data_IF_427660209849
#
_entry.id   IF_427660209849
#
_cell.length_a   1.000
_cell.length_b   1.000
_cell.length_c   1.000
_cell.angle_alpha   90.00
_cell.angle_beta   90.00
_cell.angle_gamma   90.00
#
_symmetry.space_group_name_H-M   'P 1'
#
loop_
_entity.id
_entity.type
_entity.pdbx_description
1 polymer ?
#
# COMPACT_ATOMS: atom_id res chain seq x y z
N UNK A 1 -7.47 -1.55 41.36
CA UNK A 1 -6.70 -1.02 40.41
C UNK A 1 -6.26 -2.18 39.21
N UNK A 2 -6.78 -2.04 38.25
CA UNK A 2 -6.25 -3.04 36.87
C UNK A 2 -5.42 -2.42 36.04
N UNK A 3 -4.51 -2.93 36.05
CA UNK A 3 -3.14 -2.76 35.10
C UNK A 3 -3.43 -3.41 33.70
N UNK A 4 -4.25 -2.66 33.00
CA UNK A 4 -4.25 -3.17 31.33
C UNK A 4 -3.01 -3.59 30.92
N UNK A 5 -2.35 -4.44 30.76
CA UNK A 5 -1.24 -4.72 30.04
C UNK A 5 -2.12 -5.00 28.63
N UNK A 6 -1.38 -4.19 27.69
CA UNK A 6 -1.87 -4.31 25.90
C UNK A 6 -1.14 -5.12 25.49
N UNK A 7 -1.01 -6.42 25.66
CA UNK A 7 -0.69 -7.23 24.74
C UNK A 7 -0.42 -7.46 23.15
N UNK A 8 0.04 -7.03 22.68
CA UNK A 8 0.12 -8.02 21.22
C UNK A 8 -0.99 -8.23 20.58
N UNK A 9 -1.42 -7.61 19.65
CA UNK A 9 -2.12 -7.65 18.32
C UNK A 9 -1.56 -7.75 17.53
N UNK A 10 -0.70 -8.79 16.89
CA UNK A 10 0.09 -9.40 15.89
C UNK A 10 0.13 -10.57 16.27
N UNK A 11 -1.28 -11.45 16.37
CA UNK A 11 -1.51 -12.73 15.54
C UNK A 11 -2.82 -12.88 15.19
N UNK A 12 -3.18 -13.00 13.74
CA UNK A 12 -4.26 -13.22 13.10
C UNK A 12 -3.60 -13.52 11.58
N UNK A 13 -2.68 -14.69 11.47
CA UNK A 13 -2.60 -14.70 10.50
C UNK A 13 -3.86 -14.89 9.40
N UNK A 14 -3.56 -13.98 8.41
CA UNK A 14 -4.07 -14.52 6.60
C UNK A 14 -3.22 -15.22 6.18
N UNK A 15 -3.61 -16.99 6.12
CA UNK A 15 -2.99 -18.05 5.17
C UNK A 15 -3.37 -17.61 4.48
N UNK A 16 -3.30 -16.68 3.30
CA UNK A 16 -3.48 -16.85 1.74
C UNK A 16 -2.80 -17.91 1.25
N UNK A 17 -3.35 -18.80 0.69
CA UNK A 17 -2.69 -19.66 0.37
C UNK A 17 -2.93 -19.67 -1.13
N UNK A 18 -1.96 -18.85 -2.01
CA UNK A 18 -1.63 -18.89 -2.71
C UNK A 18 -0.93 -20.21 -3.39
N UNK A 19 -1.90 -21.06 -4.32
CA UNK A 19 -1.26 -21.88 -4.74
C UNK A 19 -0.48 -21.85 -6.05
N UNK A 20 1.02 -21.86 -5.90
CA UNK A 20 1.49 -21.53 -6.41
C UNK A 20 2.03 -23.03 -7.75
N UNK A 21 2.04 -22.10 -8.78
CA UNK A 21 2.88 -23.57 -9.99
C UNK A 21 4.02 -23.28 -10.18
N UNK A 22 4.69 -24.00 -10.20
CA UNK A 22 5.92 -24.90 -10.38
C UNK A 22 7.17 -24.35 -10.72
N UNK A 23 8.28 -24.43 -10.06
CA UNK A 23 9.66 -24.10 -11.05
C UNK A 23 9.98 -24.39 -11.65
N UNK A 24 10.77 -23.24 -12.63
CA UNK A 24 11.73 -23.73 -13.90
C UNK A 24 12.43 -23.01 -13.76
N UNK A 25 13.64 -23.22 -14.08
CA UNK A 25 14.75 -22.26 -14.00
C UNK A 25 15.17 -21.49 -15.13
N UNK A 26 15.32 -20.09 -15.07
CA UNK A 26 16.56 -19.50 -15.91
C UNK A 26 16.75 -18.09 -15.14
N UNK A 27 18.01 -18.27 -14.61
CA UNK A 27 18.52 -16.50 -14.73
C UNK A 27 18.27 -15.91 -15.82
N UNK A 28 17.39 -14.87 -16.17
CA UNK A 28 17.70 -14.26 -16.85
C UNK A 28 18.01 -12.39 -16.76
N UNK A 29 19.16 -11.82 -17.03
CA UNK A 29 19.25 -10.47 -16.65
C UNK A 29 18.12 -9.65 -17.15
N UNK A 30 17.98 -8.89 -16.06
CA UNK A 30 16.80 -7.66 -16.72
C UNK A 30 17.65 -6.59 -17.65
N UNK A 31 17.00 -6.79 -18.62
CA UNK A 31 17.69 -6.18 -19.90
C UNK A 31 16.36 -6.35 -21.24
N UNK A 32 15.65 -5.09 -21.38
CA UNK A 32 14.83 -4.76 -22.27
C UNK A 32 14.19 -5.70 -23.47
N UNK A 33 13.19 -6.26 -22.88
CA UNK A 33 12.04 -6.48 -23.69
C UNK A 33 10.61 -6.12 -23.24
N UNK A 34 10.06 -4.87 -23.21
CA UNK A 34 8.89 -4.34 -23.00
C UNK A 34 8.49 -3.97 -24.00
N UNK A 35 8.10 -5.23 -24.81
CA UNK A 35 6.97 -5.05 -25.99
C UNK A 35 5.87 -5.50 -25.77
N UNK A 36 5.11 -5.26 -26.87
CA UNK A 36 3.84 -3.87 -26.60
C UNK A 36 2.92 -4.37 -25.86
N UNK A 37 2.96 -3.51 -24.81
CA UNK A 37 1.88 -2.69 -23.39
C UNK A 37 0.84 -1.52 -24.36
N UNK A 38 -0.25 -1.70 -24.21
CA UNK A 38 -0.53 0.25 -24.54
C UNK A 38 -0.19 0.74 -23.55
N UNK A 39 0.04 2.07 -24.11
CA UNK A 39 0.55 3.41 -23.90
C UNK A 39 -0.15 3.97 -22.22
N UNK A 40 -1.37 3.28 -22.44
CA UNK A 40 -2.32 3.49 -20.69
C UNK A 40 -1.50 2.20 -19.91
N UNK A 41 -1.52 1.25 -20.27
CA UNK A 41 -1.49 0.09 -19.30
C UNK A 41 -0.01 0.18 -18.76
N UNK A 42 0.82 0.57 -19.91
CA UNK A 42 2.56 1.06 -19.16
C UNK A 42 2.29 2.08 -18.05
N UNK A 43 1.73 2.88 -18.28
CA UNK A 43 1.59 4.24 -17.25
C UNK A 43 0.77 3.95 -16.37
N UNK A 44 -0.58 2.64 -15.73
CA UNK A 44 -0.76 2.60 -14.66
C UNK A 44 0.48 1.50 -14.26
N UNK A 45 0.75 0.21 -15.03
CA UNK A 45 1.83 -0.11 -14.33
C UNK A 45 2.56 0.24 -13.84
N UNK A 46 3.29 1.60 -14.47
CA UNK A 46 5.03 2.44 -13.61
C UNK A 46 4.16 2.77 -12.28
N UNK A 47 3.40 3.55 -12.36
CA UNK A 47 2.23 4.35 -11.66
C UNK A 47 2.40 3.36 -10.12
N UNK A 48 1.76 2.25 -10.29
CA UNK A 48 1.42 1.00 -9.61
C UNK A 48 2.73 0.63 -8.79
N UNK A 49 3.74 0.32 -9.61
CA UNK A 49 5.39 -0.21 -9.19
C UNK A 49 5.77 1.18 -8.31
N UNK A 50 5.32 2.40 -8.64
CA UNK A 50 6.10 3.13 -7.90
C UNK A 50 5.24 3.24 -6.91
N UNK A 51 4.00 3.50 -6.78
CA UNK A 51 3.26 3.36 -4.92
C UNK A 51 3.85 2.13 -4.00
N UNK A 52 3.61 1.08 -5.01
CA UNK A 52 3.91 -0.14 -4.51
C UNK A 52 5.60 0.36 -3.57
N UNK A 53 6.54 1.05 -4.09
CA UNK A 53 8.09 0.91 -3.83
C UNK A 53 7.53 1.90 -2.34
N UNK A 54 6.94 2.76 -2.20
CA UNK A 54 6.65 3.90 -1.28
C UNK A 54 6.10 3.34 -0.28
N UNK A 55 4.93 2.30 -0.55
CA UNK A 55 4.37 1.46 0.58
C UNK A 55 5.72 0.25 1.21
N UNK A 56 6.40 -0.24 0.46
CA UNK A 56 7.83 -1.29 1.12
C UNK A 56 8.54 -0.80 1.71
N UNK A 57 8.89 -1.29 3.09
CA UNK A 57 9.20 -1.07 4.32
C UNK A 57 11.10 -0.95 3.77
N UNK A 58 11.62 -1.65 2.91
CA UNK A 58 13.07 -2.16 2.47
C UNK A 58 13.01 -1.32 0.87
N UNK A 59 12.17 -0.50 1.04
CA UNK A 59 12.43 0.08 -0.54
C UNK A 59 12.86 -0.60 -2.00
N UNK A 60 12.94 -2.52 -1.53
CA UNK A 60 13.53 -3.12 -2.93
C UNK A 60 11.97 -3.68 -3.39
N UNK A 61 11.96 -3.47 -4.59
CA UNK A 61 10.56 -3.96 -5.24
C UNK A 61 10.57 -5.24 -5.92
N UNK A 62 11.98 -5.73 -5.75
CA UNK A 62 12.24 -7.04 -6.72
C UNK A 62 11.80 -7.98 -5.62
N UNK A 63 11.95 -7.69 -4.38
CA UNK A 63 11.43 -9.13 -3.61
C UNK A 63 10.08 -9.09 -3.02
N UNK A 64 9.37 -7.94 -3.31
CA UNK A 64 8.08 -8.21 -3.44
C UNK A 64 6.83 -8.80 -4.44
N UNK A 65 6.51 -10.08 -3.58
CA UNK A 65 5.65 -10.80 -4.36
C UNK A 65 4.36 -10.34 -5.05
N UNK A 66 3.73 -9.26 -4.21
CA UNK A 66 2.97 -8.33 -5.13
C UNK A 66 3.38 -7.91 -6.48
N UNK A 67 4.58 -7.51 -6.34
CA UNK A 67 4.94 -6.63 -7.69
C UNK A 67 5.57 -7.87 -8.79
N UNK A 68 6.03 -8.87 -8.28
CA UNK A 68 5.95 -10.25 -9.19
C UNK A 68 4.85 -10.31 -9.88
N UNK A 69 3.95 -10.42 -9.32
CA UNK A 69 2.53 -11.10 -9.45
C UNK A 69 1.95 -10.15 -10.50
N UNK A 70 1.56 -8.89 -10.27
CA UNK A 70 1.18 -7.47 -10.95
C UNK A 70 1.99 -7.98 -12.50
N UNK A 71 3.63 -7.79 -12.75
CA UNK A 71 4.42 -7.97 -14.04
C UNK A 71 3.75 -9.06 -14.73
N UNK A 72 3.53 -10.43 -13.69
CA UNK A 72 2.72 -11.49 -14.52
C UNK A 72 1.72 -11.60 -14.71
N UNK A 73 0.78 -10.99 -14.67
CA UNK A 73 -0.50 -10.48 -14.79
C UNK A 73 -0.45 -9.81 -16.10
N UNK A 74 0.09 -8.65 -16.18
CA UNK A 74 0.09 -7.79 -17.42
C UNK A 74 1.01 -8.15 -18.21
N UNK A 75 1.98 -9.10 -18.27
CA UNK A 75 2.59 -9.60 -19.45
C UNK A 75 1.78 -10.76 -19.89
N UNK A 76 0.63 -11.35 -18.97
CA UNK A 76 -0.16 -12.05 -19.27
C UNK A 76 -1.56 -11.56 -20.45
N UNK A 77 -1.68 -10.69 -20.66
CA UNK A 77 -3.14 -9.87 -21.00
C UNK A 77 -2.49 -9.13 -22.35
N UNK A 78 -0.85 -9.66 -22.27
CA UNK A 78 -0.47 -8.41 -23.71
C UNK A 78 -0.44 -8.71 -25.38
N UNK A 79 -0.67 -10.44 -25.39
CA UNK A 79 -0.44 -10.78 -26.66
C UNK A 79 -2.12 -11.51 -27.27
N UNK A 80 -3.18 -11.59 -26.33
CA UNK A 80 -4.08 -12.52 -26.91
C UNK A 80 -5.16 -11.80 -27.21
N UNK A 81 -6.01 -12.77 -28.42
CA UNK A 81 -6.69 -12.29 -29.57
C UNK A 81 -8.54 -11.88 -29.20
N UNK A 82 -9.21 -11.42 -29.87
CA UNK A 82 -10.62 -10.58 -29.55
C UNK A 82 -11.63 -10.78 -28.19
N UNK A 83 -11.56 -11.53 -28.03
CA UNK A 83 -11.91 -11.93 -26.44
C UNK A 83 -11.88 -11.59 -25.17
N UNK A 84 -10.51 -11.19 -25.62
CA UNK A 84 -10.00 -10.59 -24.69
C UNK A 84 -9.24 -8.93 -24.57
N UNK A 85 -10.28 -8.39 -25.01
CA UNK A 85 -10.02 -7.03 -25.08
C UNK A 85 -10.84 -6.45 -23.64
N UNK A 86 -12.27 -7.08 -23.11
CA UNK A 86 -12.80 -6.92 -22.01
C UNK A 86 -11.47 -7.49 -21.40
N UNK A 87 -11.08 -8.52 -20.98
CA UNK A 87 -10.16 -8.81 -19.81
C UNK A 87 -8.87 -8.29 -20.04
N UNK A 88 -8.13 -7.15 -20.97
CA UNK A 88 -6.93 -6.03 -20.81
C UNK A 88 -7.88 -4.73 -20.10
N UNK A 89 -9.04 -4.32 -20.45
CA UNK A 89 -9.80 -3.35 -19.96
C UNK A 89 -10.33 -3.70 -18.36
N UNK A 90 -10.61 -4.82 -17.53
CA UNK A 90 -10.47 -5.24 -16.42
C UNK A 90 -8.83 -5.41 -15.88
N UNK A 91 -8.22 -5.94 -16.84
CA UNK A 91 -6.56 -5.80 -15.78
C UNK A 91 -6.35 -4.37 -15.37
N UNK A 92 -6.64 -2.97 -16.75
CA UNK A 92 -6.32 -1.87 -16.38
C UNK A 92 -6.96 -1.36 -15.47
N UNK A 93 -8.28 -1.71 -15.48
CA UNK A 93 -9.27 -0.43 -14.45
C UNK A 93 -8.91 -1.55 -12.69
N UNK A 94 -8.67 -2.64 -12.73
CA UNK A 94 -7.78 -3.30 -11.74
C UNK A 94 -6.60 -2.32 -11.33
N UNK A 95 -5.48 -2.36 -12.34
CA UNK A 95 -4.39 -1.52 -11.99
C UNK A 95 -4.80 -0.04 -11.38
N UNK A 96 -5.75 0.75 -12.23
CA UNK A 96 -5.81 1.83 -11.47
C UNK A 96 -6.75 1.72 -10.14
N UNK A 97 -7.51 1.11 -10.05
CA UNK A 97 -8.30 0.81 -8.63
C UNK A 97 -7.39 0.65 -7.51
N UNK A 98 -6.72 -0.23 -7.70
CA UNK A 98 -5.49 -0.57 -6.93
C UNK A 98 -4.48 0.71 -7.02
N UNK A 99 -4.49 1.40 -8.05
CA UNK A 99 -3.11 2.34 -7.68
C UNK A 99 -4.15 3.39 -6.87
N UNK A 100 -5.15 3.41 -7.05
CA UNK A 100 -6.14 4.60 -6.32
C UNK A 100 -6.48 4.26 -5.15
N UNK A 101 -6.17 3.04 -4.50
CA UNK A 101 -6.16 2.23 -3.08
C UNK A 101 -5.05 2.39 -2.26
N UNK A 102 -3.74 1.90 -3.12
CA UNK A 102 -2.26 2.72 -2.52
C UNK A 102 -2.30 3.88 -1.87
N UNK A 103 -2.59 4.59 -3.11
CA UNK A 103 -2.11 6.24 -3.12
C UNK A 103 -2.79 6.89 -2.15
N UNK A 104 -4.16 6.33 -1.80
CA UNK A 104 -5.14 6.70 -0.38
C UNK A 104 -4.90 6.51 0.50
N UNK A 105 -4.39 5.11 0.67
CA UNK A 105 -3.67 4.59 1.80
C UNK A 105 -1.99 5.46 2.46
N UNK A 106 -1.81 5.60 1.46
CA UNK A 106 -0.61 6.59 1.27
C UNK A 106 -0.80 7.98 2.55
N UNK A 107 -1.28 8.73 1.68
CA UNK A 107 -2.48 9.94 2.12
C UNK A 107 -3.49 9.67 3.25
N UNK A 108 -3.61 8.79 3.29
CA UNK A 108 -4.40 8.46 4.54
C UNK A 108 -3.76 8.31 6.14
N UNK A 109 -2.38 7.65 5.73
CA UNK A 109 -1.35 7.51 6.84
C UNK A 109 -0.96 9.07 7.29
N UNK A 110 -0.31 10.20 6.30
CA UNK A 110 -0.07 11.45 6.26
C UNK A 110 -0.70 11.86 7.25
N UNK A 111 -1.99 12.00 6.91
CA UNK A 111 -3.67 13.11 7.27
C UNK A 111 -3.39 12.38 9.07
N UNK A 112 -3.48 10.95 8.78
CA UNK A 112 -3.47 10.73 10.45
C UNK A 112 -2.32 10.50 11.43
N UNK A 113 -1.11 10.85 10.58
CA UNK A 113 -0.04 10.87 11.46
C UNK A 113 -0.28 12.75 11.69
N UNK A 114 -0.74 13.58 11.04
CA UNK A 114 -0.90 15.06 11.54
C UNK A 114 -2.20 15.13 12.30
N UNK A 115 -3.08 14.46 12.21
CA UNK A 115 -4.52 14.89 12.75
C UNK A 115 -5.05 13.52 13.89
N UNK A 116 -3.99 12.53 13.58
CA UNK A 116 -4.55 11.98 14.91
C UNK A 116 -3.85 12.37 16.00
N UNK A 117 -4.95 12.78 16.53
CA UNK A 117 -4.04 13.56 17.91
C UNK A 117 -3.59 12.89 19.15
N UNK A 118 -3.13 14.14 19.77
CA UNK A 118 -2.26 13.37 20.83
C UNK A 118 -3.26 13.18 22.51
N UNK A 119 -4.68 12.56 21.73
CA UNK A 119 -5.86 12.25 23.00
C UNK A 119 -6.20 13.77 23.21
N UNK A 120 -7.52 13.95 24.22
CA UNK A 120 -7.95 15.18 24.53
C UNK A 120 -6.66 15.96 25.18
N UNK A 121 -6.92 17.22 24.98
CA UNK A 121 -5.65 18.19 25.52
C UNK A 121 -5.69 18.58 27.07
N UNK A 122 -4.88 18.60 27.77
CA UNK A 122 -5.13 18.49 29.25
C UNK A 122 -5.91 20.16 29.49
N UNK A 123 -6.40 19.92 30.72
CA UNK A 123 -7.12 21.23 31.50
C UNK A 123 -6.28 22.18 31.40
N UNK A 124 -4.77 21.95 31.58
CA UNK A 124 -3.91 22.85 31.77
C UNK A 124 -3.32 23.14 30.34
N UNK A 125 -3.31 22.38 29.38
CA UNK A 125 -2.98 22.89 27.75
C UNK A 125 -3.98 23.88 26.92
N UNK A 126 -5.27 23.72 27.60
CA UNK A 126 -6.76 24.27 27.14
C UNK A 126 -6.59 25.71 27.82
N UNK A 127 -6.17 25.69 29.06
CA UNK A 127 -6.44 26.95 29.66
C UNK A 127 -5.29 27.95 29.19
N UNK A 128 -4.27 27.59 28.93
CA UNK A 128 -2.91 28.25 28.93
C UNK A 128 -3.23 28.87 27.10
N UNK A 129 -4.16 28.02 26.30
CA UNK A 129 -4.21 28.41 25.20
C UNK A 129 -5.59 29.51 24.93
N UNK A 130 -6.39 29.70 25.93
CA UNK A 130 -7.64 30.74 25.83
C UNK A 130 -6.64 31.67 27.01
N UNK A 131 -5.63 31.86 27.67
CA UNK A 131 -5.31 32.55 28.57
C UNK A 131 -6.01 32.64 29.63
N UNK A 132 -6.33 31.54 30.22
CA UNK A 132 -6.80 31.33 31.45
C UNK A 132 -5.24 31.19 32.08
N UNK A 133 -5.08 30.86 33.47
CA UNK A 133 -4.06 29.76 34.62
C UNK A 133 -5.48 29.53 35.48
N UNK A 134 -4.69 28.06 35.88
CA UNK A 134 -5.46 27.10 36.72
C UNK A 134 -5.34 27.80 38.51
N UNK A 135 -5.94 27.67 38.92
CA UNK A 135 -5.91 28.06 40.75
C UNK A 135 -5.17 26.70 41.15
N UNK A 136 -4.15 27.66 41.75
CA UNK A 136 -2.66 26.40 42.86
C UNK A 136 -3.36 26.34 43.71
N UNK A 137 -4.20 25.13 44.13
CA UNK A 137 -4.46 24.75 45.29
C UNK A 137 -3.54 25.41 46.65
N UNK A 138 -3.87 25.89 47.47
CA UNK A 138 -3.23 26.36 48.34
C UNK A 138 -3.06 25.14 49.77
N UNK A 139 -1.77 25.44 50.01
CA UNK A 139 -1.43 24.14 50.70
C UNK A 139 -1.84 24.36 52.10
#
# INVERSE_FOLDING_TARGET
>A
MARIRVKSFLSKGYHMVLDSPRKSGNSLPISCSLERITMAATKVLRSLLHELRQASPNGCIKDSLAARYILAQYKKFETTDQQLCKRRDEALFLGQAYLTYLSSQRKYTELYKEYHGRGERSVRDTADLVGFKLPTDPK
#
